data_IF_427879243272
#
_entry.id   IF_427879243272
#
_cell.length_a   1.000
_cell.length_b   1.000
_cell.length_c   1.000
_cell.angle_alpha   90.00
_cell.angle_beta   90.00
_cell.angle_gamma   90.00
#
_symmetry.space_group_name_H-M   'P 1'
#
loop_
_entity.id
_entity.type
_entity.pdbx_description
1 polymer ?
#
# COMPACT_ATOMS: atom_id res chain seq x y z
N UNK A 1 2.60 12.89 -3.44
CA UNK A 1 2.64 14.03 -2.35
C UNK A 1 4.02 14.69 -2.04
N UNK A 2 5.16 13.90 -2.22
CA UNK A 2 6.16 14.59 -1.68
C UNK A 2 6.65 15.74 -2.30
N UNK A 3 6.47 15.90 -3.83
CA UNK A 3 6.82 16.48 -4.65
C UNK A 3 6.18 18.22 -4.27
N UNK A 4 4.08 17.67 -4.11
CA UNK A 4 3.51 18.71 -3.90
C UNK A 4 3.91 19.65 -2.77
N UNK A 5 4.22 18.42 -1.48
CA UNK A 5 4.72 19.27 -0.17
C UNK A 5 6.01 20.17 -0.10
N UNK A 6 6.68 19.86 -0.95
CA UNK A 6 8.29 20.75 -1.65
C UNK A 6 7.58 21.74 -2.52
N UNK A 7 7.06 21.86 -3.28
CA UNK A 7 6.69 22.74 -4.01
C UNK A 7 6.09 24.26 -3.23
N UNK A 8 4.39 23.27 -2.15
CA UNK A 8 4.05 24.43 -1.34
C UNK A 8 5.19 25.16 -0.29
N UNK A 9 5.80 24.62 -0.03
CA UNK A 9 6.99 24.74 0.98
C UNK A 9 8.39 26.02 0.22
N UNK A 10 7.75 26.01 -1.23
CA UNK A 10 8.55 26.62 -1.89
C UNK A 10 8.03 28.02 -2.20
N UNK A 11 6.52 27.96 -1.49
CA UNK A 11 5.86 29.20 -2.06
C UNK A 11 4.93 29.20 -3.26
N UNK A 12 5.11 27.81 -3.75
CA UNK A 12 4.63 27.56 -5.64
C UNK A 12 2.90 27.31 -4.94
N UNK A 13 1.64 27.83 -6.18
CA UNK A 13 0.54 27.15 -5.93
C UNK A 13 0.52 26.11 -6.64
N UNK A 14 -0.26 25.25 -5.90
CA UNK A 14 0.18 23.31 -6.16
C UNK A 14 -0.89 22.51 -6.23
N UNK A 15 -1.71 21.74 -7.09
CA UNK A 15 -2.06 20.63 -6.58
C UNK A 15 -2.11 19.38 -6.38
N UNK A 16 -2.32 18.29 -5.96
CA UNK A 16 -1.82 17.16 -5.43
C UNK A 16 -3.22 16.29 -5.83
N UNK A 17 -3.53 16.19 -7.09
CA UNK A 17 -4.77 15.19 -7.49
C UNK A 17 -4.45 13.63 -7.11
N UNK A 18 -4.94 12.63 -6.28
CA UNK A 18 -5.12 11.14 -6.14
C UNK A 18 -6.75 10.72 -6.08
N UNK A 19 -6.82 9.51 -6.43
CA UNK A 19 -8.09 9.35 -6.74
C UNK A 19 -7.77 7.53 -6.13
N UNK A 20 -7.24 7.49 -4.82
CA UNK A 20 -6.71 6.04 -4.04
C UNK A 20 -7.80 6.22 -3.13
N UNK A 21 -9.18 5.81 -3.03
CA UNK A 21 -9.99 5.30 -2.26
C UNK A 21 -9.01 3.71 -1.18
N UNK A 22 -8.87 3.88 0.00
CA UNK A 22 -8.50 2.80 1.18
C UNK A 22 -9.79 2.42 2.18
N UNK A 23 -10.29 1.31 2.65
CA UNK A 23 -11.09 0.62 3.40
C UNK A 23 -12.60 2.30 3.15
N UNK A 24 -12.47 2.22 1.60
CA UNK A 24 -14.10 3.31 1.86
C UNK A 24 -13.69 4.57 1.87
N UNK A 25 -12.58 4.77 2.70
CA UNK A 25 -12.12 6.57 2.43
C UNK A 25 -10.88 6.98 1.22
N UNK A 26 -10.75 8.45 0.88
CA UNK A 26 -9.83 8.74 -0.20
C UNK A 26 -8.32 9.17 0.81
N UNK A 27 -7.65 8.49 0.09
CA UNK A 27 -6.39 8.01 1.16
C UNK A 27 -5.31 8.60 0.15
N UNK A 28 -4.29 9.25 0.74
CA UNK A 28 -2.90 9.80 -0.09
C UNK A 28 -2.05 8.91 0.81
N UNK A 29 -0.74 8.83 -0.07
CA UNK A 29 0.34 8.31 0.28
C UNK A 29 1.23 7.39 -0.40
N UNK A 30 -0.07 6.72 -1.70
CA UNK A 30 0.07 6.05 -3.23
C UNK A 30 -0.10 4.24 -2.49
N UNK A 31 1.05 3.65 -3.33
CA UNK A 31 0.93 2.13 -3.17
C UNK A 31 1.86 1.74 -1.95
N UNK A 32 2.54 2.47 -1.78
CA UNK A 32 3.69 1.84 -0.60
C UNK A 32 2.82 2.46 0.98
N UNK A 33 2.16 3.36 1.43
CA UNK A 33 1.42 3.57 2.70
C UNK A 33 0.29 2.89 2.81
N UNK A 34 -0.20 2.84 1.84
CA UNK A 34 -1.56 2.25 2.02
C UNK A 34 -1.65 0.93 1.91
N UNK A 35 -0.72 0.10 0.66
CA UNK A 35 -1.29 -1.57 0.27
C UNK A 35 0.09 -1.97 -0.07
N UNK A 36 1.40 -1.16 0.54
CA UNK A 36 2.87 -1.54 -0.31
C UNK A 36 3.53 -1.91 1.08
N UNK A 37 4.65 -1.18 1.29
CA UNK A 37 6.04 -0.88 2.11
C UNK A 37 5.48 -0.68 3.60
N UNK A 38 4.26 -0.12 3.79
CA UNK A 38 4.33 0.19 5.41
C UNK A 38 3.28 -0.86 6.10
N UNK A 39 2.23 -1.39 5.18
CA UNK A 39 1.18 -2.77 5.81
C UNK A 39 2.20 -3.71 5.55
N UNK A 40 3.47 -3.98 4.97
CA UNK A 40 3.87 -5.40 4.73
C UNK A 40 5.03 -5.62 5.97
N UNK A 41 5.59 -3.91 5.97
CA UNK A 41 7.09 -4.56 7.32
C UNK A 41 5.63 -4.19 8.78
N UNK A 42 4.48 -3.82 9.20
CA UNK A 42 3.71 -3.88 10.36
C UNK A 42 3.78 -5.38 10.34
N UNK A 43 3.21 -5.92 9.32
CA UNK A 43 3.25 -7.95 9.39
C UNK A 43 4.20 -8.49 9.47
N UNK A 44 5.57 -8.16 8.88
CA UNK A 44 6.71 -8.63 8.78
C UNK A 44 6.90 -8.58 10.71
N UNK A 45 6.67 -6.91 11.17
CA UNK A 45 7.50 -6.95 12.83
C UNK A 45 7.01 -7.40 13.18
N UNK A 46 5.49 -7.83 13.39
CA UNK A 46 4.39 -9.04 14.12
C UNK A 46 4.60 -10.47 14.26
N UNK A 47 4.92 -10.83 13.24
CA UNK A 47 5.12 -12.84 12.64
C UNK A 47 6.33 -12.85 13.16
N UNK A 48 7.44 -11.79 12.88
CA UNK A 48 8.79 -12.14 13.13
C UNK A 48 8.99 -12.39 14.81
N UNK A 49 8.43 -10.83 15.47
CA UNK A 49 8.22 -11.13 17.21
C UNK A 49 7.49 -12.61 17.54
N UNK A 50 6.61 -12.78 16.59
CA UNK A 50 5.74 -13.96 17.09
C UNK A 50 6.60 -15.40 17.06
N UNK A 51 7.49 -15.23 16.12
CA UNK A 51 8.27 -16.67 15.58
C UNK A 51 9.74 -16.33 16.61
N UNK A 52 10.38 -15.00 16.88
CA UNK A 52 11.47 -14.94 17.98
C UNK A 52 10.59 -15.77 19.46
N UNK A 53 9.75 -15.23 19.55
CA UNK A 53 9.33 -16.13 20.92
C UNK A 53 9.44 -17.35 20.88
N UNK A 54 9.30 -18.36 19.68
CA UNK A 54 9.17 -19.78 19.46
C UNK A 54 10.51 -20.57 19.88
N UNK A 55 11.44 -19.36 19.03
CA UNK A 55 12.94 -20.39 19.01
C UNK A 55 13.80 -19.81 19.34
N UNK A 56 13.65 -18.06 19.03
CA UNK A 56 14.98 -17.44 19.50
C UNK A 56 15.18 -17.67 21.01
N UNK A 57 14.38 -16.70 21.94
CA UNK A 57 14.51 -16.97 23.22
C UNK A 57 15.42 -17.77 24.22
N UNK A 58 15.01 -19.30 23.50
CA UNK A 58 15.66 -20.24 24.38
C UNK A 58 17.40 -20.11 24.39
N UNK A 59 17.46 -19.73 23.35
CA UNK A 59 19.62 -19.64 23.16
C UNK A 59 20.02 -18.50 24.10
N UNK A 60 19.01 -17.17 24.68
CA UNK A 60 19.06 -16.24 25.50
C UNK A 60 18.54 -16.83 26.54
N UNK A 61 18.24 -17.89 27.09
CA UNK A 61 17.47 -18.74 28.34
C UNK A 61 16.37 -17.97 29.34
N UNK A 62 15.75 -17.20 28.04
CA UNK A 62 14.21 -17.09 28.49
C UNK A 62 13.82 -17.99 28.25
N UNK A 63 12.41 -18.65 29.27
CA UNK A 63 11.58 -19.65 29.14
C UNK A 63 9.88 -18.91 28.72
N UNK A 64 9.22 -19.37 27.66
CA UNK A 64 8.19 -19.10 27.67
C UNK A 64 7.09 -19.88 27.99
N UNK A 65 5.67 -19.56 28.36
CA UNK A 65 5.01 -20.31 28.36
C UNK A 65 3.85 -20.55 26.93
N UNK A 66 2.89 -21.23 26.68
CA UNK A 66 2.06 -21.40 25.64
C UNK A 66 2.10 -19.78 25.15
N UNK A 67 2.59 -19.28 23.55
CA UNK A 67 2.30 -18.25 22.62
C UNK A 67 1.08 -18.27 21.71
N UNK A 68 0.34 -17.05 21.87
CA UNK A 68 -0.58 -17.36 20.53
C UNK A 68 -1.12 -15.75 20.33
N UNK A 69 -1.37 -16.06 18.66
CA UNK A 69 -1.32 -14.64 18.50
C UNK A 69 -2.41 -14.57 17.75
N UNK A 70 -3.50 -13.01 17.80
CA UNK A 70 -4.53 -12.34 17.96
C UNK A 70 -4.18 -11.89 15.83
N UNK A 71 -4.84 -12.44 15.65
CA UNK A 71 -4.71 -12.28 13.93
C UNK A 71 -5.78 -10.75 13.39
N UNK A 72 -6.72 -10.53 14.28
CA UNK A 72 -7.21 -9.19 13.99
C UNK A 72 -6.86 -8.41 14.53
N UNK A 73 -6.54 -8.75 16.15
CA UNK A 73 -5.14 -7.44 16.91
C UNK A 73 -4.12 -6.81 15.51
N UNK A 74 -3.46 -8.13 15.15
CA UNK A 74 -2.15 -7.50 14.18
C UNK A 74 -2.93 -6.78 13.05
N UNK A 75 -3.53 -7.15 12.32
CA UNK A 75 -4.77 -6.84 11.25
C UNK A 75 -4.77 -4.62 11.61
N UNK A 76 -5.51 -4.92 13.61
CA UNK A 76 -5.99 -3.73 13.13
C UNK A 76 -4.60 -2.18 13.66
N UNK A 77 -3.44 -3.43 14.37
CA UNK A 77 -2.13 -2.64 14.71
C UNK A 77 -1.82 -2.11 13.32
N UNK A 78 -1.82 -3.37 11.99
CA UNK A 78 -1.28 -2.47 10.62
C UNK A 78 -2.02 -1.61 10.47
N UNK A 79 -3.76 -1.56 10.34
CA UNK A 79 -4.55 -0.47 9.72
C UNK A 79 -4.11 0.70 10.85
N UNK A 80 -4.09 0.25 11.87
CA UNK A 80 -3.61 2.09 12.54
C UNK A 80 -2.55 3.06 12.08
N UNK A 81 -1.32 2.06 11.86
CA UNK A 81 -0.18 2.68 11.41
C UNK A 81 -0.22 3.08 9.89
N UNK A 82 -1.36 2.64 8.97
CA UNK A 82 -1.35 3.10 7.96
C UNK A 82 -2.13 4.35 7.90
N UNK A 83 -3.39 4.47 9.04
CA UNK A 83 -4.11 5.87 8.97
C UNK A 83 -3.08 6.99 9.79
N UNK A 84 -2.60 6.20 10.78
CA UNK A 84 -1.46 7.35 10.97
C UNK A 84 -0.88 8.42 9.88
N UNK A 85 0.16 7.41 9.20
CA UNK A 85 0.75 7.78 8.12
C UNK A 85 0.62 8.76 6.77
N UNK A 86 -0.67 8.39 6.69
CA UNK A 86 -1.51 8.62 5.67
C UNK A 86 -2.33 9.74 5.72
N UNK A 87 -2.96 9.74 7.48
CA UNK A 87 -3.38 10.97 8.00
C UNK A 87 -2.19 12.19 7.93
N UNK A 88 -0.80 11.76 8.05
CA UNK A 88 0.28 12.34 8.29
C UNK A 88 0.51 13.37 6.95
N UNK A 89 0.75 12.23 6.28
CA UNK A 89 0.48 13.41 4.15
C UNK A 89 -0.14 14.46 4.01
N UNK A 90 -1.58 13.60 4.80
CA UNK A 90 -3.06 15.08 4.50
C UNK A 90 -2.63 16.63 5.19
N UNK A 91 -2.30 16.45 6.44
CA UNK A 91 -2.10 17.50 7.42
C UNK A 91 -0.72 17.70 6.86
N UNK A 92 0.18 17.16 6.48
CA UNK A 92 1.53 17.93 5.66
C UNK A 92 1.15 18.93 4.31
N UNK A 93 0.27 18.05 3.73
CA UNK A 93 -0.11 18.83 2.56
C UNK A 93 -0.84 19.95 2.64
N UNK A 94 -2.21 19.69 3.72
CA UNK A 94 -2.37 21.23 4.42
C UNK A 94 -1.48 21.89 4.81
N UNK A 95 -0.84 22.03 5.57
CA UNK A 95 0.19 22.59 5.84
C UNK A 95 1.11 23.45 5.40
N UNK A 96 1.37 23.02 4.20
CA UNK A 96 2.57 23.49 3.40
C UNK A 96 1.64 24.25 1.92
N UNK A 97 0.29 24.63 2.54
CA UNK A 97 -0.39 25.37 1.26
C UNK A 97 -0.70 24.10 -0.55
N UNK A 98 -0.47 23.16 -0.32
CA UNK A 98 -0.75 22.26 -1.40
C UNK A 98 -2.61 21.53 -1.32
N UNK A 99 -3.10 22.02 -2.43
CA UNK A 99 -4.49 21.18 -2.68
C UNK A 99 -4.33 19.78 -2.49
N UNK A 100 -5.00 19.02 -1.76
CA UNK A 100 -5.61 18.07 -1.82
C UNK A 100 -6.77 17.92 -3.26
N UNK A 101 -6.65 17.15 -4.31
CA UNK A 101 -7.60 17.32 -5.06
C UNK A 101 -8.16 15.65 -4.55
N UNK A 102 -9.39 15.28 -4.69
CA UNK A 102 -9.86 13.74 -4.47
C UNK A 102 -10.85 13.38 -5.91
N UNK A 103 -9.68 12.80 -6.80
CA UNK A 103 -9.72 13.03 -7.75
C UNK A 103 -9.09 11.51 -8.69
N UNK A 104 -9.72 11.77 -10.44
CA UNK A 104 -8.68 11.38 -11.59
C UNK A 104 -8.49 12.53 -12.04
N UNK A 105 -7.19 13.05 -12.36
CA UNK A 105 -6.58 13.43 -13.58
C UNK A 105 -6.18 13.11 -14.89
N UNK A 106 -6.34 13.70 -15.59
CA UNK A 106 -6.15 13.35 -17.03
C UNK A 106 -5.07 14.42 -17.90
N UNK A 107 -4.06 14.55 -18.21
CA UNK A 107 -3.00 15.19 -18.98
C UNK A 107 -3.99 15.49 -20.42
N UNK A 108 -4.51 16.24 -20.62
CA UNK A 108 -4.61 16.64 -21.94
C UNK A 108 -3.82 17.38 -23.23
N UNK A 109 -4.03 17.21 -24.53
CA UNK A 109 -3.05 17.79 -25.39
C UNK A 109 -3.78 18.93 -25.58
N UNK A 110 -2.25 20.09 -24.87
CA UNK A 110 -1.96 21.35 -24.66
C UNK A 110 -1.52 21.68 -26.23
N UNK A 111 -1.80 22.53 -26.66
CA UNK A 111 -0.53 23.51 -27.46
C UNK A 111 -0.09 24.81 -26.90
N UNK A 112 0.60 24.83 -26.10
CA UNK A 112 1.07 25.81 -25.50
C UNK A 112 1.93 25.97 -24.59
N UNK A 113 2.40 26.72 -23.92
CA UNK A 113 3.39 26.65 -22.52
C UNK A 113 2.71 26.58 -21.03
N UNK A 114 1.17 26.61 -21.30
CA UNK A 114 0.46 25.93 -19.84
C UNK A 114 -0.13 24.41 -20.51
N UNK A 115 0.13 23.62 -19.84
CA UNK A 115 -0.73 22.40 -19.09
C UNK A 115 -2.04 22.29 -18.95
N UNK A 116 -2.43 21.63 -20.00
CA UNK A 116 -4.72 21.32 -18.93
C UNK A 116 -4.34 19.88 -18.54
N UNK A 117 -4.81 19.92 -17.30
CA UNK A 117 -5.29 18.76 -16.37
C UNK A 117 -6.88 18.56 -16.70
N UNK A 118 -7.62 17.51 -17.17
CA UNK A 118 -8.76 17.29 -16.86
C UNK A 118 -9.26 16.46 -15.59
N UNK A 119 -9.67 17.23 -14.25
CA UNK A 119 -9.96 16.80 -13.03
C UNK A 119 -11.08 16.32 -13.06
N UNK A 120 -11.67 14.92 -12.73
CA UNK A 120 -13.01 14.16 -12.19
C UNK A 120 -13.11 14.27 -10.76
N UNK A 121 -13.67 14.36 -10.03
CA UNK A 121 -14.05 14.24 -8.77
C UNK A 121 -14.23 13.09 -8.16
N UNK A 122 -14.41 12.72 -6.96
CA UNK A 122 -15.20 11.06 -6.83
C UNK A 122 -16.15 11.38 -6.41
N UNK A 123 -16.57 12.62 -5.80
CA UNK A 123 -17.83 12.93 -5.56
C UNK A 123 -18.98 12.65 -6.58
N UNK A 124 -18.67 12.39 -7.94
CA UNK A 124 -19.77 12.87 -9.21
C UNK A 124 -19.78 13.99 -9.90
N UNK A 125 -19.12 15.15 -9.01
CA UNK A 125 -19.40 16.35 -9.78
C UNK A 125 -18.75 16.29 -11.09
N UNK A 126 -19.34 17.24 -11.51
CA UNK A 126 -18.69 17.42 -13.16
C UNK A 126 -17.12 17.77 -13.52
N UNK A 127 -16.50 16.83 -14.47
CA UNK A 127 -14.93 17.19 -14.93
C UNK A 127 -14.72 19.00 -14.86
N UNK A 128 -13.53 19.24 -14.16
CA UNK A 128 -13.15 20.76 -14.58
C UNK A 128 -11.75 20.29 -15.27
N UNK A 129 -11.65 21.65 -15.64
CA UNK A 129 -10.41 21.81 -16.49
C UNK A 129 -9.26 22.83 -15.50
N UNK A 130 -8.19 22.37 -15.11
CA UNK A 130 -7.00 22.80 -14.61
C UNK A 130 -5.73 23.51 -15.50
N UNK A 131 -5.49 24.58 -14.90
CA UNK A 131 -4.38 24.67 -15.66
C UNK A 131 -3.23 25.00 -15.03
N UNK A 132 -1.58 24.24 -15.35
CA UNK A 132 -0.78 24.19 -14.69
C UNK A 132 0.62 24.51 -15.88
N UNK A 133 1.81 25.17 -14.75
CA UNK A 133 2.75 25.65 -15.66
C UNK A 133 3.61 24.28 -16.16
N UNK A 134 3.16 23.28 -15.15
CA UNK A 134 4.44 21.82 -14.99
C UNK A 134 2.97 21.05 -14.05
N UNK A 135 3.55 19.65 -14.73
CA UNK A 135 2.67 18.87 -14.30
C UNK A 135 4.03 17.37 -13.97
N UNK A 136 3.88 17.01 -13.07
CA UNK A 136 4.29 15.89 -12.38
C UNK A 136 3.33 14.86 -13.11
N UNK A 137 3.69 13.36 -13.85
CA UNK A 137 3.51 12.16 -13.56
C UNK A 137 3.50 11.36 -12.90
N UNK A 138 2.96 10.91 -11.65
CA UNK A 138 3.08 10.18 -10.75
C UNK A 138 2.05 9.41 -10.48
N UNK A 139 1.50 8.68 -11.47
CA UNK A 139 0.28 7.86 -11.50
C UNK A 139 0.26 6.57 -10.46
N UNK A 140 1.42 6.03 -10.15
CA UNK A 140 1.80 5.01 -9.09
C UNK A 140 1.60 3.76 -9.88
N UNK A 141 1.23 2.65 -9.92
CA UNK A 141 1.39 1.06 -9.87
C UNK A 141 0.23 -0.07 -9.07
N UNK A 142 -0.30 -0.58 -10.44
CA UNK A 142 -1.05 -1.69 -10.05
C UNK A 142 -0.63 -2.78 -10.28
N UNK A 143 -0.98 -3.97 -9.08
CA UNK A 143 -0.73 -5.06 -9.60
C UNK A 143 -1.09 -5.90 -11.14
N UNK A 144 -0.02 -6.51 -11.74
CA UNK A 144 -0.38 -7.10 -12.98
C UNK A 144 -1.25 -8.33 -12.42
N UNK A 145 -1.96 -8.37 -13.82
CA UNK A 145 -3.11 -9.41 -14.37
C UNK A 145 -2.02 -10.16 -15.10
N UNK A 146 -2.48 -11.85 -14.25
CA UNK A 146 -1.99 -12.83 -14.97
C UNK A 146 -2.77 -14.04 -15.28
N UNK A 147 -2.64 -14.21 -16.56
CA UNK A 147 -4.45 -15.22 -17.27
C UNK A 147 -4.29 -16.63 -16.91
N UNK A 148 -3.17 -17.04 -16.69
CA UNK A 148 -3.22 -18.16 -15.78
C UNK A 148 -3.89 -18.67 -14.18
N UNK A 149 -3.83 -17.20 -13.62
CA UNK A 149 -4.31 -17.15 -12.08
C UNK A 149 -5.30 -16.03 -12.39
N UNK A 150 -6.21 -15.69 -12.71
CA UNK A 150 -7.46 -14.51 -12.63
C UNK A 150 -7.50 -14.23 -11.12
N UNK A 151 -7.53 -13.21 -10.72
CA UNK A 151 -7.87 -12.30 -9.84
C UNK A 151 -9.35 -12.62 -9.17
N UNK A 152 -9.93 -13.24 -8.24
CA UNK A 152 -10.85 -13.56 -8.28
C UNK A 152 -11.27 -12.92 -6.26
N UNK A 153 -10.32 -12.24 -5.73
CA UNK A 153 -10.56 -11.80 -4.28
C UNK A 153 -11.14 -12.67 -3.31
N UNK A 154 -11.19 -13.87 -3.65
CA UNK A 154 -11.61 -15.07 -2.51
C UNK A 154 -10.48 -16.11 -2.76
N UNK A 155 -9.92 -17.10 -3.12
CA UNK A 155 -9.18 -17.72 -3.31
C UNK A 155 -7.45 -17.13 -3.81
N UNK A 156 -7.56 -16.64 -4.67
CA UNK A 156 -6.87 -15.97 -5.59
C UNK A 156 -6.87 -14.26 -5.59
N UNK A 157 -6.04 -14.02 -4.73
CA UNK A 157 -5.56 -12.54 -4.31
C UNK A 157 -4.57 -11.78 -5.00
N UNK A 158 -4.66 -10.42 -5.29
CA UNK A 158 -3.30 -9.50 -4.98
C UNK A 158 -2.56 -9.62 -4.01
N UNK A 159 -1.58 -8.86 -4.07
CA UNK A 159 -0.52 -8.38 -2.79
C UNK A 159 -1.38 -7.96 -1.77
N UNK A 160 -2.79 -7.05 -2.20
CA UNK A 160 -3.37 -6.04 -1.23
C UNK A 160 -4.04 -7.07 -0.89
N UNK A 161 -5.06 -7.62 -1.11
CA UNK A 161 -5.39 -8.97 -0.59
C UNK A 161 -4.94 -10.21 0.05
N UNK A 162 -3.83 -10.50 0.09
CA UNK A 162 -2.77 -10.88 0.99
C UNK A 162 -2.37 -9.92 2.11
N UNK A 163 -2.90 -8.92 2.33
CA UNK A 163 -2.17 -7.93 3.28
C UNK A 163 -3.44 -8.08 4.37
N UNK A 164 -4.39 -8.79 3.88
CA UNK A 164 -5.93 -8.56 4.99
C UNK A 164 -6.56 -9.86 5.24
N UNK A 165 -5.57 -10.92 5.12
CA UNK A 165 -6.18 -12.73 5.17
C UNK A 165 -6.83 -12.28 6.45
N UNK A 166 -8.26 -12.66 6.93
CA UNK A 166 -8.72 -12.79 8.49
C UNK A 166 -8.20 -14.04 9.49
N UNK A 167 -7.78 -15.04 8.88
CA UNK A 167 -7.38 -16.15 9.49
C UNK A 167 -5.92 -16.72 8.91
N UNK A 168 -5.28 -17.50 9.38
CA UNK A 168 -3.93 -17.76 9.02
C UNK A 168 -4.03 -18.75 7.99
N UNK A 169 -3.95 -19.00 6.12
CA UNK A 169 -4.19 -19.82 5.69
C UNK A 169 -3.94 -21.14 5.92
N UNK A 170 -3.90 -22.14 5.96
CA UNK A 170 -3.56 -23.63 6.56
C UNK A 170 -2.31 -23.86 4.79
N UNK A 171 -2.53 -23.94 3.52
CA UNK A 171 -1.60 -23.54 2.61
C UNK A 171 -1.69 -22.21 1.80
N UNK A 172 -0.79 -21.91 1.69
CA UNK A 172 -0.38 -20.67 0.62
C UNK A 172 0.25 -20.48 -0.14
N UNK A 173 -0.31 -20.60 -1.52
CA UNK A 173 0.85 -20.65 -2.54
C UNK A 173 1.12 -19.45 -3.29
N UNK A 174 2.46 -18.39 -3.20
CA UNK A 174 2.67 -17.32 -3.81
C UNK A 174 3.03 -17.76 -5.20
N UNK A 175 2.36 -17.16 -6.27
CA UNK A 175 2.95 -16.84 -7.57
C UNK A 175 4.14 -15.44 -8.04
N UNK A 176 4.88 -16.12 -7.84
CA UNK A 176 6.37 -14.79 -8.10
C UNK A 176 7.26 -14.66 -7.15
N UNK A 177 8.47 -14.94 -7.15
CA UNK A 177 9.71 -15.01 -6.36
C UNK A 177 9.86 -13.51 -5.74
N UNK A 178 9.36 -12.83 -6.05
CA UNK A 178 10.44 -11.35 -6.11
C UNK A 178 9.49 -11.10 -5.16
N UNK A 179 10.24 -9.48 -4.28
CA UNK A 179 10.39 -9.08 -3.09
C UNK A 179 8.83 -9.32 -1.69
N UNK A 180 8.09 -8.60 -2.65
CA UNK A 180 6.46 -8.59 -2.24
C UNK A 180 6.16 -10.15 -2.10
N UNK A 181 6.48 -11.10 -2.96
CA UNK A 181 5.62 -12.47 -2.81
C UNK A 181 6.24 -13.20 -1.70
N UNK A 182 8.19 -12.86 -2.08
CA UNK A 182 8.68 -13.23 -0.39
C UNK A 182 8.35 -13.03 1.05
N UNK A 183 7.96 -11.70 1.52
CA UNK A 183 7.80 -10.80 2.08
C UNK A 183 6.72 -11.24 2.47
N UNK A 184 5.52 -11.34 2.00
CA UNK A 184 4.29 -11.44 2.48
C UNK A 184 4.06 -13.44 2.74
N UNK A 185 4.76 -14.04 1.64
CA UNK A 185 4.69 -15.49 2.28
C UNK A 185 5.62 -15.87 3.29
N UNK A 186 6.58 -15.37 3.72
CA UNK A 186 7.16 -15.28 4.43
C UNK A 186 6.31 -14.61 5.99
N UNK A 187 5.64 -13.81 6.18
CA UNK A 187 4.43 -13.22 7.53
C UNK A 187 3.56 -14.39 7.78
N UNK A 188 2.90 -15.24 6.96
CA UNK A 188 2.03 -16.24 7.00
C UNK A 188 2.87 -17.68 6.70
N UNK A 189 3.94 -17.88 6.49
CA UNK A 189 4.91 -19.19 7.02
C UNK A 189 5.20 -18.73 8.72
N UNK A 190 5.50 -18.17 8.78
CA UNK A 190 5.76 -17.59 10.09
C UNK A 190 4.51 -17.75 11.33
N UNK A 191 3.30 -17.12 10.78
CA UNK A 191 2.39 -17.46 11.23
C UNK A 191 1.88 -19.27 11.54
N UNK A 192 2.09 -20.24 10.49
CA UNK A 192 1.77 -21.51 10.72
C UNK A 192 1.50 -21.74 9.29
N UNK A 193 1.40 -20.63 8.08
CA UNK A 193 1.19 -21.44 7.11
C UNK A 193 1.94 -22.50 6.34
N UNK A 194 1.55 -23.59 5.26
CA UNK A 194 2.55 -24.27 4.55
C UNK A 194 2.71 -23.45 3.33
N UNK A 195 3.79 -22.81 3.11
CA UNK A 195 3.76 -21.95 2.22
C UNK A 195 4.67 -22.24 0.68
N UNK A 196 4.29 -22.29 -0.34
CA UNK A 196 5.07 -23.36 -1.72
C UNK A 196 4.92 -21.52 -2.54
N UNK A 197 6.44 -21.53 -3.26
CA UNK A 197 6.57 -20.20 -3.92
C UNK A 197 6.64 -20.45 -5.53
N UNK A 198 5.94 -20.27 -6.61
CA UNK A 198 5.83 -20.35 -8.36
C UNK A 198 6.78 -19.32 -8.51
N UNK A 199 7.77 -20.15 -9.29
CA UNK A 199 8.53 -18.64 -9.91
C UNK A 199 8.96 -19.20 -11.38
N UNK A 200 8.98 -18.26 -12.22
CA UNK A 200 8.42 -18.89 -13.99
C UNK A 200 9.96 -18.86 -14.48
N UNK A 201 10.85 -17.50 -13.53
CA UNK A 201 12.36 -17.43 -14.16
C UNK A 201 13.45 -18.29 -13.44
N UNK A 202 14.42 -18.69 -13.94
CA UNK A 202 15.20 -19.83 -13.28
C UNK A 202 15.95 -19.23 -12.17
N UNK A 203 16.01 -18.04 -12.27
CA UNK A 203 16.60 -17.24 -11.24
C UNK A 203 15.98 -16.48 -10.81
N UNK A 204 16.64 -15.99 -9.34
CA UNK A 204 15.70 -15.04 -8.11
C UNK A 204 16.35 -14.13 -8.20
#
# INVERSE_FOLDING_TARGET
>A
YEAAIRAGQLGMSVACIEKRINKGEPALGGTCLNVGCIPSKALLDSSHRYEATKHDLADHGITTGEVAIDISKMLSRKDAIVKQLTGGVAALLKGNGADWLQGTGKLLDGKGADKQVEFTPLDGSAPTTITAKNVILASGSVPIDIPVAPIDNEYIVDSTGALDFTEVPARLGVIGGGVIGLELGSVWRRLGSEVVVFEAMPEF
#
